data_IF_419455277791
#
_entry.id   IF_419455277791
#
_cell.length_a   1.000
_cell.length_b   1.000
_cell.length_c   1.000
_cell.angle_alpha   90.00
_cell.angle_beta   90.00
_cell.angle_gamma   90.00
#
_symmetry.space_group_name_H-M   'P 1'
#
loop_
_entity.id
_entity.type
_entity.pdbx_description
1 polymer ?
#
# COMPACT_ATOMS: atom_id res chain seq x y z
N UNK A 1 -5.68 -21.70 8.22
CA UNK A 1 -4.83 -21.59 8.53
C UNK A 1 -3.20 -20.87 7.59
N UNK A 2 -2.77 -20.14 8.17
CA UNK A 2 -1.10 -19.35 7.02
C UNK A 2 -0.59 -20.32 6.97
N UNK A 3 0.09 -20.63 5.64
CA UNK A 3 1.52 -21.74 6.10
C UNK A 3 2.48 -20.80 6.58
N UNK A 4 3.39 -22.39 6.66
CA UNK A 4 4.77 -21.52 7.49
C UNK A 4 5.55 -20.40 6.86
N UNK A 5 5.45 -20.46 5.40
CA UNK A 5 5.85 -19.91 4.58
C UNK A 5 5.54 -18.07 5.14
N UNK A 6 4.31 -18.24 4.49
CA UNK A 6 3.46 -16.79 4.95
C UNK A 6 3.70 -16.11 6.85
N UNK A 7 3.83 -17.26 7.63
CA UNK A 7 4.29 -16.79 8.83
C UNK A 7 5.68 -16.20 9.08
N UNK A 8 6.44 -16.81 8.80
CA UNK A 8 7.45 -16.34 8.44
C UNK A 8 8.17 -15.18 7.87
N UNK A 9 7.23 -14.88 6.76
CA UNK A 9 7.54 -14.03 5.93
C UNK A 9 6.88 -12.73 6.86
N UNK A 10 5.47 -12.60 7.42
CA UNK A 10 5.10 -11.59 8.73
C UNK A 10 6.13 -11.79 9.84
N UNK A 11 6.90 -12.31 10.01
CA UNK A 11 7.29 -12.41 11.07
C UNK A 11 9.30 -11.70 10.59
N UNK A 12 9.19 -11.69 9.98
CA UNK A 12 10.51 -10.59 8.97
C UNK A 12 10.13 -9.82 9.28
N UNK A 13 8.65 -9.44 8.31
CA UNK A 13 8.64 -7.72 8.56
C UNK A 13 7.49 -6.89 8.80
N UNK A 14 7.73 -7.46 10.42
CA UNK A 14 6.64 -7.35 11.60
C UNK A 14 6.90 -5.84 11.78
N UNK A 15 8.22 -5.24 11.90
CA UNK A 15 9.08 -4.02 11.76
C UNK A 15 9.25 -3.58 10.84
N UNK A 16 9.05 -3.82 9.56
CA UNK A 16 9.09 -2.80 8.80
C UNK A 16 7.86 -2.07 8.24
N UNK A 17 8.68 -1.17 7.75
CA UNK A 17 8.54 0.56 7.69
C UNK A 17 8.29 0.98 5.96
N UNK A 18 7.08 1.74 5.42
CA UNK A 18 7.40 1.77 4.04
C UNK A 18 7.87 3.23 3.84
N UNK A 19 8.54 3.20 3.12
CA UNK A 19 9.79 4.12 2.39
C UNK A 19 10.15 4.13 0.80
N UNK A 20 11.34 4.59 0.33
CA UNK A 20 11.71 4.36 -0.59
C UNK A 20 10.80 3.01 -1.64
N UNK A 21 11.05 3.17 -3.16
CA UNK A 21 10.71 2.27 -3.99
C UNK A 21 11.11 0.79 -3.93
N UNK A 22 10.73 -0.01 -5.02
CA UNK A 22 11.38 -1.22 -5.05
C UNK A 22 11.37 -1.56 -6.62
N UNK A 23 12.54 -2.69 -7.13
CA UNK A 23 12.47 -3.16 -8.22
C UNK A 23 11.98 -4.50 -8.82
N UNK A 24 10.48 -4.31 -9.07
CA UNK A 24 9.92 -5.46 -9.36
C UNK A 24 9.48 -5.55 -11.12
N UNK A 25 8.76 -6.43 -11.46
CA UNK A 25 8.19 -6.03 -12.93
C UNK A 25 7.41 -5.68 -12.83
N UNK A 26 7.06 -4.76 -13.88
CA UNK A 26 5.66 -4.18 -14.26
C UNK A 26 5.55 -4.42 -15.77
N UNK A 27 3.92 -4.13 -15.81
CA UNK A 27 3.33 -3.91 -17.18
C UNK A 27 2.92 -3.06 -17.78
N UNK A 28 2.98 -2.22 -18.57
CA UNK A 28 2.01 -1.12 -19.23
C UNK A 28 2.11 -0.22 -17.94
N UNK A 29 3.23 0.34 -17.54
CA UNK A 29 3.83 1.29 -17.06
C UNK A 29 3.52 2.73 -17.58
N UNK A 30 2.79 3.43 -16.74
CA UNK A 30 2.85 5.10 -17.35
C UNK A 30 2.34 6.30 -16.35
N UNK A 31 2.73 7.46 -16.85
CA UNK A 31 2.46 8.45 -15.57
C UNK A 31 1.44 8.33 -15.26
N UNK A 32 0.62 8.55 -14.45
CA UNK A 32 -0.71 9.36 -14.14
C UNK A 32 -0.92 10.76 -13.37
N UNK A 33 -1.18 11.58 -13.96
CA UNK A 33 -1.16 12.82 -12.97
C UNK A 33 -2.15 12.68 -11.46
N UNK A 34 -3.08 11.85 -12.12
CA UNK A 34 -4.28 11.39 -10.78
C UNK A 34 -3.39 10.50 -9.62
N UNK A 35 -2.06 10.16 -10.06
CA UNK A 35 -1.53 9.25 -8.77
C UNK A 35 -0.71 10.05 -8.56
N UNK A 36 -0.92 10.14 -6.42
CA UNK A 36 -0.50 10.94 -5.70
C UNK A 36 0.94 10.76 -5.77
N UNK A 37 1.96 11.69 -6.48
CA UNK A 37 3.40 11.53 -6.53
C UNK A 37 3.91 12.05 -5.05
N UNK A 38 4.59 11.01 -4.34
CA UNK A 38 5.63 11.18 -2.86
C UNK A 38 6.57 12.52 -3.46
N UNK A 39 6.31 12.79 -1.77
CA UNK A 39 6.69 14.59 -2.14
C UNK A 39 8.24 14.30 -1.34
N UNK A 40 8.62 12.95 -0.70
CA UNK A 40 9.70 12.56 -0.30
C UNK A 40 10.48 11.29 -0.80
N UNK A 41 11.18 10.55 -0.16
CA UNK A 41 11.62 9.55 -0.82
C UNK A 41 11.24 8.47 0.37
N UNK A 42 10.71 8.97 1.62
CA UNK A 42 10.06 8.42 2.89
C UNK A 42 8.19 8.51 2.64
N UNK A 43 7.78 8.96 2.23
CA UNK A 43 6.56 9.61 1.87
C UNK A 43 5.55 8.67 1.20
N UNK A 44 5.92 7.53 0.43
CA UNK A 44 5.32 6.67 0.23
C UNK A 44 4.19 5.94 0.78
N UNK A 45 4.25 6.25 2.06
CA UNK A 45 2.64 5.77 2.72
C UNK A 45 1.77 6.89 3.14
N UNK A 46 2.60 7.96 3.02
CA UNK A 46 1.16 9.02 3.39
C UNK A 46 0.62 9.61 1.67
N UNK A 47 1.49 8.99 0.87
CA UNK A 47 1.04 9.53 -0.63
C UNK A 47 0.03 8.99 -0.60
N UNK A 48 -0.08 7.60 -0.30
CA UNK A 48 -1.29 6.35 -0.83
C UNK A 48 -2.20 6.74 0.44
N UNK A 49 -1.84 6.84 1.72
CA UNK A 49 -2.85 7.64 2.37
C UNK A 49 -3.66 8.72 1.44
N UNK A 50 -3.14 9.84 1.15
CA UNK A 50 -4.01 10.92 0.44
C UNK A 50 -4.52 10.48 -0.55
N UNK A 51 -4.09 9.19 -1.73
CA UNK A 51 -5.32 8.75 -2.19
C UNK A 51 -6.62 7.72 -1.92
N UNK A 52 -6.22 6.93 -0.65
CA UNK A 52 -6.74 6.44 0.17
C UNK A 52 -8.20 7.41 0.44
N UNK A 53 -7.68 8.20 0.86
CA UNK A 53 -8.44 9.10 1.55
C UNK A 53 -9.19 10.17 0.67
N UNK A 54 -8.96 10.22 -0.43
CA UNK A 54 -9.37 11.04 -1.79
C UNK A 54 -10.50 10.03 -2.66
N UNK A 55 -10.18 9.01 -2.55
CA UNK A 55 -11.43 7.80 -2.68
C UNK A 55 -12.67 7.30 -1.64
N UNK A 56 -12.47 8.22 -0.24
CA UNK A 56 -13.74 8.40 -0.15
C UNK A 56 -14.19 10.04 0.23
N UNK A 57 -13.80 10.56 -0.79
CA UNK A 57 -14.20 12.11 -0.84
C UNK A 57 -13.65 13.00 0.17
N UNK A 58 -12.56 12.55 0.69
CA UNK A 58 -11.74 13.39 1.89
C UNK A 58 -10.76 13.69 1.52
N UNK A 59 -9.84 15.11 1.26
CA UNK A 59 -8.75 15.92 0.50
C UNK A 59 -7.80 16.36 1.53
N UNK A 60 -7.08 15.30 1.89
CA UNK A 60 -5.93 15.42 3.01
C UNK A 60 -4.66 16.07 2.15
N UNK A 61 -3.48 16.26 2.47
CA UNK A 61 -2.51 16.16 1.32
C UNK A 61 -1.16 15.39 2.40
N UNK A 62 -0.48 14.78 1.50
CA UNK A 62 0.68 14.00 2.36
C UNK A 62 1.09 14.37 3.08
N UNK A 63 1.94 15.41 3.29
CA UNK A 63 2.37 16.23 4.49
C UNK A 63 1.62 16.38 5.54
N UNK A 64 0.50 16.21 5.94
CA UNK A 64 -0.10 16.30 6.60
C UNK A 64 -0.50 15.31 7.84
N UNK A 65 -0.94 13.86 6.08
CA UNK A 65 -0.69 12.44 7.46
C UNK A 65 0.56 12.20 7.72
N UNK A 66 1.61 12.51 6.83
CA UNK A 66 3.22 12.01 7.47
C UNK A 66 3.38 12.58 8.72
N UNK A 67 3.17 14.00 8.76
CA UNK A 67 3.17 14.48 10.36
C UNK A 67 2.48 13.72 11.24
N UNK A 68 1.69 12.90 11.08
CA UNK A 68 0.88 11.96 12.16
C UNK A 68 1.74 10.70 12.30
N UNK A 69 1.26 10.00 11.03
CA UNK A 69 1.92 8.55 10.92
C UNK A 69 3.19 8.57 10.66
N UNK A 70 4.04 9.52 10.25
CA UNK A 70 5.51 9.73 10.14
C UNK A 70 5.73 9.16 8.95
N UNK A 71 7.08 9.28 8.45
CA UNK A 71 7.75 8.68 7.22
C UNK A 71 9.42 8.33 7.86
N UNK A 72 9.64 7.06 7.30
CA UNK A 72 8.41 5.94 6.99
C UNK A 72 7.12 5.65 7.60
N UNK A 73 6.52 5.49 7.37
CA UNK A 73 5.33 5.10 8.10
C UNK A 73 5.23 3.59 8.19
N UNK A 74 4.50 2.68 9.32
CA UNK A 74 4.13 1.40 9.21
C UNK A 74 2.71 1.94 9.01
N UNK A 75 2.23 0.42 8.82
CA UNK A 75 0.47 -0.06 8.57
C UNK A 75 -0.17 0.72 9.60
N UNK A 76 0.14 -0.11 10.79
CA UNK A 76 -0.67 0.70 12.10
C UNK A 76 -0.30 2.38 12.25
N UNK A 77 0.80 2.84 11.82
CA UNK A 77 0.67 4.08 12.08
C UNK A 77 -0.04 4.92 10.80
N UNK A 78 -0.08 4.27 10.10
CA UNK A 78 -0.76 5.19 8.56
C UNK A 78 -2.27 4.67 8.82
N UNK A 79 -2.86 3.83 9.61
CA UNK A 79 -4.13 3.10 9.72
C UNK A 79 -5.17 4.26 10.68
N UNK A 80 -4.19 4.70 11.99
CA UNK A 80 -4.18 5.45 12.84
C UNK A 80 -4.38 6.82 12.25
N UNK A 81 -3.53 7.16 11.65
CA UNK A 81 -3.72 8.76 10.72
C UNK A 81 -4.96 8.91 10.03
N UNK A 82 -5.07 7.78 9.42
CA UNK A 82 -6.31 7.84 8.57
C UNK A 82 -7.29 7.84 9.21
N UNK A 83 -7.96 6.97 10.48
CA UNK A 83 -8.83 6.93 11.81
C UNK A 83 -8.94 8.16 11.89
N UNK A 84 -8.09 9.15 11.76
CA UNK A 84 -7.75 10.46 12.89
C UNK A 84 -8.52 11.86 11.76
N UNK A 85 -8.47 11.04 10.78
CA UNK A 85 -8.97 12.22 9.27
C UNK A 85 -10.13 12.14 8.43
N UNK A 86 -10.16 10.65 8.76
CA UNK A 86 -11.85 10.40 7.83
C UNK A 86 -12.92 9.92 8.66
N UNK A 87 -13.74 11.03 9.52
CA UNK A 87 -15.15 10.96 10.27
C UNK A 87 -16.04 10.25 9.87
N UNK A 88 -15.85 9.47 8.60
CA UNK A 88 -17.40 8.44 7.97
C UNK A 88 -16.93 7.41 8.31
N UNK A 89 -15.34 6.94 8.47
CA UNK A 89 -15.07 5.46 8.38
C UNK A 89 -13.92 5.32 9.28
N UNK A 90 -13.85 3.56 9.13
CA UNK A 90 -11.85 3.57 9.84
C UNK A 90 -11.61 2.42 8.98
N UNK A 91 -10.00 2.47 9.63
CA UNK A 91 -9.49 1.87 8.86
C UNK A 91 -8.77 0.96 9.27
N UNK A 92 -7.93 0.01 8.97
CA UNK A 92 -7.13 -1.29 9.71
C UNK A 92 -5.90 -0.59 9.17
N UNK A 93 -4.66 -1.43 9.73
CA UNK A 93 -3.28 -1.17 9.46
C UNK A 93 -2.89 -2.65 9.85
N UNK A 94 -2.21 -3.45 9.89
CA UNK A 94 -1.63 -4.88 9.99
C UNK A 94 -1.41 -5.75 8.55
N UNK A 95 -0.86 -6.68 9.23
CA UNK A 95 -0.30 -8.33 8.47
C UNK A 95 -2.15 -9.10 8.73
N UNK A 96 -2.39 -9.70 7.14
CA UNK A 96 -2.88 -10.27 6.70
C UNK A 96 -2.47 -11.68 6.08
N UNK A 97 -3.07 -12.51 5.62
CA UNK A 97 -2.53 -13.98 4.84
C UNK A 97 -3.19 -13.39 3.56
N UNK A 98 -2.55 -14.25 2.66
CA UNK A 98 -2.40 -14.65 1.22
C UNK A 98 -4.03 -14.48 0.68
N UNK A 99 -4.54 -15.45 1.38
CA UNK A 99 -5.93 -15.58 1.13
C UNK A 99 -6.73 -14.33 1.20
N UNK A 100 -6.69 -13.47 1.75
CA UNK A 100 -7.14 -12.32 2.41
C UNK A 100 -7.07 -11.52 1.17
N UNK A 101 -6.80 -11.64 -0.22
CA UNK A 101 -6.47 -11.01 -1.06
C UNK A 101 -7.68 -10.50 -1.96
N UNK A 102 -8.47 -11.63 -2.15
CA UNK A 102 -9.41 -11.57 -2.94
C UNK A 102 -10.80 -10.18 -2.10
N UNK A 103 -10.78 -10.72 -1.13
CA UNK A 103 -11.83 -9.51 -0.06
C UNK A 103 -10.98 -8.31 0.19
N UNK A 104 -9.66 -7.98 0.21
CA UNK A 104 -8.95 -6.25 -0.06
C UNK A 104 -9.13 -6.04 -0.82
N UNK A 105 -10.05 -6.40 -1.95
CA UNK A 105 -10.11 -5.97 -3.34
C UNK A 105 -11.76 -5.63 -3.45
N UNK A 106 -12.38 -6.33 -2.50
CA UNK A 106 -13.25 -5.50 -2.79
C UNK A 106 -14.03 -4.39 -1.40
N UNK A 107 -12.54 -4.23 -0.91
CA UNK A 107 -12.84 -3.06 0.37
C UNK A 107 -12.42 -1.49 -0.21
N UNK A 108 -12.94 -1.53 -1.87
CA UNK A 108 -12.24 -0.65 -2.71
C UNK A 108 -11.00 -0.55 -2.90
N UNK A 109 -9.83 0.83 -2.76
CA UNK A 109 -9.05 1.01 -2.98
C UNK A 109 -8.35 0.59 -1.38
N UNK A 110 -7.12 0.20 -1.31
CA UNK A 110 -6.21 -0.30 -0.37
C UNK A 110 -4.76 -0.12 -0.94
N UNK A 111 -3.90 -0.25 0.45
CA UNK A 111 -2.68 0.12 0.15
C UNK A 111 -1.96 -1.41 1.21
N UNK A 112 -1.00 -2.28 -0.35
CA UNK A 112 -0.14 -2.86 0.27
C UNK A 112 1.58 -2.14 0.22
N UNK A 113 2.30 -2.90 1.16
CA UNK A 113 3.60 -2.75 1.34
C UNK A 113 4.25 -3.92 0.50
N UNK A 114 5.25 -3.24 -0.31
CA UNK A 114 5.87 -4.50 -1.27
C UNK A 114 7.56 -4.36 -0.60
N UNK A 115 8.01 -5.34 -0.72
CA UNK A 115 9.48 -5.78 -0.28
C UNK A 115 10.38 -6.65 -1.37
N UNK A 116 11.39 -5.48 -1.54
CA UNK A 116 12.51 -6.08 -2.40
C UNK A 116 13.35 -6.60 -1.52
N UNK A 117 13.96 -7.88 -1.96
CA UNK A 117 15.39 -8.19 -1.30
C UNK A 117 16.23 -7.40 -1.25
N UNK A 118 17.07 -7.37 0.09
CA UNK A 118 18.10 -6.37 -0.27
C UNK A 118 17.84 -5.11 0.21
N UNK A 119 16.80 -4.44 0.09
CA UNK A 119 16.02 -3.23 0.41
C UNK A 119 16.50 -3.12 1.96
N UNK A 120 16.51 -1.58 2.08
CA UNK A 120 16.44 -1.27 3.97
C UNK A 120 14.74 -1.26 4.27
N UNK A 121 13.95 -0.82 3.64
CA UNK A 121 12.92 -0.33 3.88
C UNK A 121 11.33 -1.00 2.56
N UNK A 122 10.66 -1.31 2.98
CA UNK A 122 9.51 -1.57 2.17
C UNK A 122 8.45 -0.33 1.26
N UNK A 123 7.81 -0.83 0.68
CA UNK A 123 7.54 0.33 -0.08
C UNK A 123 6.50 0.37 -0.35
N UNK A 124 5.20 1.46 0.47
CA UNK A 124 3.69 1.40 -0.06
C UNK A 124 3.65 1.93 -1.66
N UNK A 125 1.90 0.94 -1.55
CA UNK A 125 1.47 1.28 -3.02
C UNK A 125 0.10 1.25 -2.90
N UNK A 126 -1.14 1.61 -3.70
CA UNK A 126 -2.25 1.67 -3.87
C UNK A 126 -2.41 0.40 -4.77
N UNK A 127 -3.72 -0.52 -4.59
CA UNK A 127 -3.87 -1.90 -5.41
C UNK A 127 -5.61 -1.36 -5.78
N UNK A 128 -5.77 -0.91 -6.93
CA UNK A 128 -7.49 -0.49 -7.40
C UNK A 128 -7.57 -2.13 -7.76
N UNK A 129 -7.44 -3.25 -7.92
CA UNK A 129 -7.93 -4.59 -8.16
C UNK A 129 -7.31 -5.10 -9.00
N UNK A 130 -7.99 -5.90 -10.04
CA UNK A 130 -7.56 -6.64 -10.92
C UNK A 130 -7.97 -6.52 -12.16
N UNK A 131 -6.97 -6.45 -13.32
CA UNK A 131 -7.54 -6.18 -14.56
C UNK A 131 -8.23 -7.08 -15.46
N UNK A 132 -9.11 -7.08 -16.30
CA UNK A 132 -9.43 -8.33 -17.36
C UNK A 132 -8.69 -9.63 -17.11
N UNK A 133 -7.20 -9.70 -17.57
CA UNK A 133 -6.49 -10.60 -17.30
C UNK A 133 -5.82 -11.09 -16.11
N UNK A 134 -6.20 -10.79 -14.99
CA UNK A 134 -6.17 -11.41 -13.67
C UNK A 134 -5.04 -10.66 -13.27
N UNK A 135 -4.59 -9.10 -13.72
CA UNK A 135 -2.98 -9.12 -12.97
C UNK A 135 -3.52 -7.91 -12.22
N UNK A 136 -2.87 -7.62 -11.13
CA UNK A 136 -2.98 -6.96 -10.03
C UNK A 136 -2.86 -4.88 -10.68
N UNK A 137 -3.69 -4.17 -10.28
CA UNK A 137 -3.06 -2.73 -10.76
C UNK A 137 -3.22 -2.02 -9.82
N UNK A 138 -1.96 -1.21 -9.84
CA UNK A 138 -1.05 -0.67 -8.78
C UNK A 138 -1.34 1.00 -9.42
N UNK A 139 -1.46 1.58 -8.24
CA UNK A 139 -1.29 3.40 -8.29
C UNK A 139 0.57 3.35 -7.47
N UNK A 140 1.39 3.67 -7.87
CA UNK A 140 2.53 4.00 -7.42
C UNK A 140 3.07 4.92 -7.02
N UNK A 141 3.50 5.48 -6.09
CA UNK A 141 3.58 6.76 -5.69
C UNK A 141 5.15 7.53 -5.84
N UNK A 142 5.71 6.42 -5.91
CA UNK A 142 7.08 6.46 -6.31
C UNK A 142 7.64 7.71 -7.85
N UNK A 143 6.71 7.49 -8.26
CA UNK A 143 7.04 8.75 -9.45
C UNK A 143 5.47 9.19 -10.39
N UNK A 144 4.66 8.67 -9.21
CA UNK A 144 3.60 8.97 -9.65
C UNK A 144 3.02 7.96 -11.09
N UNK A 145 3.14 7.13 -11.11
CA UNK A 145 2.60 5.72 -12.04
C UNK A 145 1.89 4.84 -11.83
N UNK A 146 1.16 4.09 -13.04
CA UNK A 146 0.07 3.37 -12.72
C UNK A 146 1.02 2.31 -13.68
N UNK A 147 0.51 1.16 -13.01
CA UNK A 147 1.26 -0.14 -14.15
C UNK A 147 0.27 -1.36 -13.72
N UNK A 148 0.33 -2.42 -14.38
CA UNK A 148 -0.26 -3.82 -13.31
C UNK A 148 1.16 -5.01 -13.35
N UNK A 149 0.65 -5.89 -12.62
CA UNK A 149 1.31 -6.99 -12.21
C UNK A 149 1.22 -7.89 -11.88
N UNK A 150 2.00 -8.97 -12.62
CA UNK A 150 1.44 -10.77 -12.58
C UNK A 150 1.08 -10.88 -11.02
N UNK A 151 0.05 -11.55 -11.21
CA UNK A 151 0.03 -12.18 -9.35
C UNK A 151 0.85 -12.39 -8.82
N UNK A 152 1.65 -13.13 -9.33
CA UNK A 152 2.58 -14.15 -9.04
C UNK A 152 3.88 -13.16 -7.89
N UNK A 153 4.03 -11.78 -9.39
CA UNK A 153 4.81 -11.36 -9.04
C UNK A 153 4.99 -10.35 -7.96
N UNK A 154 3.25 -9.72 -7.80
CA UNK A 154 2.93 -9.08 -6.73
C UNK A 154 2.89 -10.37 -5.30
N UNK A 155 2.80 -11.04 -5.56
CA UNK A 155 2.80 -12.02 -4.20
C UNK A 155 3.59 -12.30 -3.78
N UNK A 156 4.86 -12.52 -4.72
CA UNK A 156 6.42 -12.67 -4.39
C UNK A 156 6.97 -11.56 -3.59
N UNK A 157 6.54 -10.44 -3.85
CA UNK A 157 7.07 -9.33 -2.96
C UNK A 157 6.10 -8.43 -1.79
N UNK A 158 4.73 -8.82 -1.79
CA UNK A 158 4.11 -8.35 -0.98
C UNK A 158 4.26 -9.08 0.65
N UNK A 159 4.39 -8.15 1.53
CA UNK A 159 4.78 -8.53 2.65
C UNK A 159 3.66 -8.53 3.68
N UNK A 160 2.91 -8.95 3.20
CA UNK A 160 0.98 -8.81 3.40
C UNK A 160 0.74 -8.57 4.94
N UNK A 161 1.57 -6.93 4.37
CA UNK A 161 0.78 -5.69 5.62
C UNK A 161 0.05 -5.02 4.37
N UNK A 162 -0.68 -4.59 5.20
CA UNK A 162 -1.87 -3.69 4.19
C UNK A 162 -2.52 -2.35 5.29
N UNK A 163 -3.04 -1.62 4.24
CA UNK A 163 -3.98 -0.31 5.06
C UNK A 163 -5.45 -0.50 4.32
N UNK A 164 -6.54 -0.51 4.92
CA UNK A 164 -7.76 -0.50 4.23
C UNK A 164 -8.69 -0.38 5.18
N UNK A 165 -9.46 0.31 4.41
CA UNK A 165 -11.44 0.77 4.66
C UNK A 165 -12.06 -0.64 5.40
N UNK A 166 -12.56 -0.57 6.91
CA UNK A 166 -12.98 -1.35 7.22
C UNK A 166 -14.49 -1.46 7.48
N UNK A 167 -15.13 0.31 7.29
CA UNK A 167 -16.64 1.03 7.32
C UNK A 167 -16.51 2.45 7.19
#
# INVERSE_FOLDING_TARGET
MANLTSMAKMVSYRTLQGGAGGNWRTIDEVTDANVVRQSGSMNCGAACGEMLLRAQGVFVYQEVIAEIAGAPSSAESLATALDDLDSSGTWFGGGVTESSFEALNQTGLWSAMLFEAGARFGHWVCVSGLDHAGRVMILDPADGMQYVMEIEEFMSHWTLFCVFRTG
#
